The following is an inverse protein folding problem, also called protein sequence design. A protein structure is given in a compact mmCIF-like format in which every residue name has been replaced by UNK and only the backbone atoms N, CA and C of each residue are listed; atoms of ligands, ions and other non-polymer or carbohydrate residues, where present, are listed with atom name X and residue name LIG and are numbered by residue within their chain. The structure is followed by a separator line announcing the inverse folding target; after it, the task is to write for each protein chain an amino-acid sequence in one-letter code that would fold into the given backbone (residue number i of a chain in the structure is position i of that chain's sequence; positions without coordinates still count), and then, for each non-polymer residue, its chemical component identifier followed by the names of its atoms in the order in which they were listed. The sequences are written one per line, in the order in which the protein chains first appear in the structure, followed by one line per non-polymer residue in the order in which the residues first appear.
data_IF_732711210782
#
_entry.id   IF_732711210782
#
_cell.length_a   1.000
_cell.length_b   1.000
_cell.length_c   1.000
_cell.angle_alpha   90.00
_cell.angle_beta   90.00
_cell.angle_gamma   90.00
#
_symmetry.space_group_name_H-M   'P 1'
#
loop_
_entity.id
_entity.type
_entity.pdbx_description
1 polymer ?
#
# COMPACT_ATOMS: atom_id res chain seq x y z
N UNK A 1 -8.86 -17.61 -5.48
CA UNK A 1 -7.26 -16.55 -5.53
C UNK A 1 -6.27 -16.91 -5.02
N UNK A 2 -5.35 -16.25 -6.19
CA UNK A 2 -4.57 -17.01 -6.56
C UNK A 2 -2.98 -16.59 -5.60
N UNK A 3 -1.87 -16.50 -5.24
CA UNK A 3 -0.77 -16.70 -4.10
C UNK A 3 -0.52 -15.08 -4.11
N UNK A 4 -1.34 -14.20 -5.15
CA UNK A 4 -1.00 -12.39 -5.53
C UNK A 4 -1.67 -11.64 -5.02
N UNK A 5 -2.57 -12.59 -5.06
CA UNK A 5 -4.00 -11.49 -4.46
C UNK A 5 -4.32 -11.37 -3.20
N UNK A 6 -3.84 -12.96 -2.96
CA UNK A 6 -3.75 -12.81 -1.24
C UNK A 6 -2.65 -12.17 -0.85
N UNK A 7 -1.26 -12.10 -1.15
CA UNK A 7 -0.23 -11.08 -0.78
C UNK A 7 -0.94 -9.80 -0.80
N UNK A 8 -1.59 -9.03 -1.90
CA UNK A 8 -2.21 -7.94 -2.01
C UNK A 8 -2.99 -7.59 -0.92
N UNK A 9 -3.92 -8.37 -0.82
CA UNK A 9 -5.07 -8.50 0.46
C UNK A 9 -4.61 -8.10 1.66
N UNK A 10 -3.10 -9.02 2.17
CA UNK A 10 -2.59 -9.11 3.00
C UNK A 10 -1.86 -7.47 3.40
N UNK A 11 -1.32 -7.48 2.25
CA UNK A 11 -0.24 -5.97 2.16
C UNK A 11 -1.45 -4.53 2.36
N UNK A 12 -2.41 -4.74 1.75
CA UNK A 12 -3.49 -3.67 2.03
C UNK A 12 -3.95 -3.98 4.00
N UNK A 13 -4.05 -4.76 4.12
CA UNK A 13 -4.40 -5.44 5.54
C UNK A 13 -3.68 -4.66 6.74
N UNK A 14 -1.98 -4.62 6.03
CA UNK A 14 -1.09 -4.24 6.75
C UNK A 14 -1.26 -2.92 6.83
N UNK A 15 -1.17 -2.40 5.53
CA UNK A 15 -1.24 -0.69 5.37
C UNK A 15 -2.62 -0.04 6.19
N UNK A 16 -3.55 -0.72 6.11
CA UNK A 16 -5.02 -0.47 6.94
C UNK A 16 -4.81 -0.27 8.58
N UNK A 17 -4.19 -2.00 8.83
CA UNK A 17 -3.44 -1.64 10.20
C UNK A 17 -2.51 -0.34 10.84
N UNK A 18 -1.10 -0.07 9.96
CA UNK A 18 -0.75 0.97 10.13
C UNK A 18 -1.42 2.22 10.46
N UNK A 19 -2.09 2.55 9.80
CA UNK A 19 -3.27 4.14 9.81
C UNK A 19 -3.79 3.72 10.86
N UNK A 20 -4.93 2.94 11.52
CA UNK A 20 -5.57 2.64 12.49
C UNK A 20 -4.67 2.53 13.88
N UNK A 21 -3.40 1.99 13.78
CA UNK A 21 -3.19 1.83 14.88
C UNK A 21 -2.28 3.61 15.28
N UNK A 22 -2.21 4.27 14.02
CA UNK A 22 -1.40 5.88 14.34
C UNK A 22 -2.15 7.22 13.96
N UNK A 23 -3.84 6.88 14.26
CA UNK A 23 -4.81 8.16 14.14
C UNK A 23 -4.61 9.62 13.69
N UNK A 24 -3.04 9.94 14.39
CA UNK A 24 -3.06 11.60 14.21
C UNK A 24 -2.33 11.70 12.94
N UNK A 25 -2.39 12.91 13.12
CA UNK A 25 -1.48 14.02 11.36
C UNK A 25 -0.31 14.11 12.02
N UNK A 26 0.78 13.79 11.55
CA UNK A 26 2.05 13.90 12.01
C UNK A 26 2.64 15.33 11.20
N UNK A 27 3.63 15.97 12.26
CA UNK A 27 4.42 17.07 11.73
C UNK A 27 5.63 16.84 10.72
N UNK A 28 5.95 15.29 11.00
CA UNK A 28 6.73 15.43 9.59
C UNK A 28 6.41 13.91 9.19
N UNK A 29 5.25 13.82 8.02
CA UNK A 29 4.58 12.64 7.71
C UNK A 29 5.76 11.91 6.90
N UNK A 30 6.94 12.38 6.02
CA UNK A 30 7.80 11.65 5.54
C UNK A 30 8.58 10.51 6.23
N UNK A 31 9.15 11.35 7.47
CA UNK A 31 10.11 10.92 7.96
C UNK A 31 9.67 9.80 9.34
N UNK A 32 8.25 9.80 9.04
CA UNK A 32 7.70 8.91 10.29
C UNK A 32 7.03 7.89 9.36
N UNK A 33 6.35 7.81 8.13
CA UNK A 33 5.83 6.68 7.06
C UNK A 33 7.46 5.92 7.06
N UNK A 34 8.32 6.42 6.49
CA UNK A 34 9.62 5.26 7.13
C UNK A 34 10.25 4.68 8.25
N UNK A 35 9.75 5.49 9.22
CA UNK A 35 10.03 4.60 10.49
C UNK A 35 8.97 3.96 10.26
N UNK A 36 8.05 3.88 9.92
CA UNK A 36 6.83 2.91 10.03
C UNK A 36 7.16 2.00 9.05
N UNK A 37 7.43 1.98 7.47
CA UNK A 37 8.22 1.43 6.66
C UNK A 37 8.82 0.27 7.29
N UNK A 38 9.79 0.66 8.12
CA UNK A 38 10.84 0.24 8.48
C UNK A 38 10.47 -1.07 9.78
N UNK A 39 9.55 -0.66 10.46
CA UNK A 39 8.73 -1.28 11.47
C UNK A 39 8.16 -2.89 10.95
N UNK A 40 7.33 -2.59 9.95
CA UNK A 40 6.84 -3.59 8.92
C UNK A 40 7.65 -4.33 7.89
N UNK A 41 8.47 -3.81 7.85
CA UNK A 41 9.32 -4.39 6.70
C UNK A 41 9.45 -6.37 6.94
N UNK A 42 9.62 -6.66 8.00
CA UNK A 42 9.83 -8.08 8.66
C UNK A 42 8.34 -8.73 8.18
N UNK A 43 7.35 -8.31 8.46
CA UNK A 43 6.08 -8.69 7.58
C UNK A 43 5.60 -9.01 6.71
N UNK A 44 5.76 -7.63 5.83
CA UNK A 44 6.14 -7.75 4.74
C UNK A 44 6.94 -8.54 3.54
N UNK A 45 8.14 -8.50 4.35
CA UNK A 45 8.82 -10.02 3.86
C UNK A 45 8.48 -11.44 3.88
N UNK A 46 7.90 -11.81 4.81
CA UNK A 46 6.99 -12.96 5.17
C UNK A 46 5.77 -13.27 3.90
N UNK A 47 4.85 -11.67 4.61
CA UNK A 47 3.87 -11.89 3.22
C UNK A 47 4.58 -12.15 1.53
N UNK A 48 5.26 -11.77 1.04
CA UNK A 48 6.01 -12.05 0.14
C UNK A 48 6.79 -13.06 -0.20
N UNK A 49 7.12 -13.63 1.30
CA UNK A 49 8.33 -15.42 1.22
C UNK A 49 6.80 -16.57 0.25
N UNK A 50 7.69 -16.83 -0.66
CA UNK A 50 7.33 -18.34 -1.40
C UNK A 50 6.30 -17.49 -2.90
N UNK A 51 6.67 -16.46 -2.70
CA UNK A 51 6.19 -15.49 -4.37
C UNK A 51 7.08 -16.32 -5.20
N UNK A 52 6.98 -16.24 -6.33
CA UNK A 52 8.13 -15.88 -7.43
C UNK A 52 7.91 -14.25 -7.73
N UNK A 53 9.03 -13.48 -7.13
CA UNK A 53 9.19 -12.21 -7.27
C UNK A 53 9.88 -11.57 -7.79
N UNK A 54 9.98 -10.42 -8.51
CA UNK A 54 11.57 -9.86 -8.75
C UNK A 54 11.87 -9.48 -8.11
N UNK A 55 13.46 -9.12 -7.88
CA UNK A 55 14.11 -8.55 -6.70
C UNK A 55 13.50 -7.05 -6.21
N UNK A 56 13.19 -6.12 -7.35
CA UNK A 56 12.39 -5.42 -7.32
C UNK A 56 11.23 -4.78 -6.66
N UNK A 57 10.57 -5.98 -6.51
CA UNK A 57 8.62 -6.49 -5.93
C UNK A 57 9.27 -5.23 -4.35
N UNK A 58 10.16 -5.61 -3.32
CA UNK A 58 9.57 -5.12 -1.86
C UNK A 58 9.71 -3.61 -2.28
N UNK A 59 10.79 -2.85 -3.34
CA UNK A 59 10.99 -1.34 -3.53
C UNK A 59 10.13 -0.82 -4.01
N UNK A 60 8.72 -1.76 -4.96
CA UNK A 60 7.46 -1.05 -5.34
C UNK A 60 6.38 -0.75 -4.26
N UNK A 61 6.13 -2.11 -3.16
CA UNK A 61 5.83 -2.02 -2.16
C UNK A 61 6.12 -0.99 -1.36
N UNK A 62 7.66 -0.72 -0.71
CA UNK A 62 7.84 0.35 -0.09
C UNK A 62 7.35 1.84 -0.42
N UNK A 63 7.65 1.44 -1.74
CA UNK A 63 6.77 3.05 -2.46
C UNK A 63 5.11 3.22 -2.08
N UNK A 64 4.45 2.02 -2.62
CA UNK A 64 3.09 2.25 -2.60
C UNK A 64 2.92 2.24 -0.99
N UNK A 65 3.53 2.12 -0.25
CA UNK A 65 3.38 2.23 1.59
C UNK A 65 3.50 3.38 1.88
N UNK A 66 4.52 4.43 1.55
CA UNK A 66 5.14 5.09 1.61
C UNK A 66 4.26 6.11 1.72
N UNK A 67 3.38 6.17 -0.12
CA UNK A 67 2.94 6.84 -0.41
C UNK A 67 1.69 7.28 0.21
N UNK A 68 0.90 5.65 0.82
CA UNK A 68 -0.54 5.70 1.01
C UNK A 68 -0.36 5.99 2.57
N UNK A 69 1.00 6.14 2.95
CA UNK A 69 1.14 6.35 4.69
C UNK A 69 1.05 7.81 5.02
N UNK A 70 2.06 8.00 3.76
CA UNK A 70 2.34 9.86 4.14
C UNK A 70 1.21 10.64 3.52
N UNK A 71 0.45 10.39 2.87
CA UNK A 71 -0.96 11.01 2.75
C UNK A 71 -1.81 11.13 3.55
N UNK A 72 -1.98 9.81 4.39
CA UNK A 72 -2.96 9.89 5.37
C UNK A 72 -2.16 10.76 6.39
N UNK A 73 -0.87 10.80 7.13
CA UNK A 73 -0.25 11.09 8.19
C UNK A 73 -0.07 12.50 7.72
N UNK A 74 -0.56 13.31 6.64
CA UNK A 74 -0.76 14.49 6.01
C UNK A 74 -2.08 15.21 6.50
N UNK A 75 -2.98 14.37 6.73
CA UNK A 75 -4.50 14.45 6.86
C UNK A 75 -5.06 14.50 5.71
N UNK A 76 -4.32 14.38 4.37
CA UNK A 76 -5.07 14.23 2.54
C UNK A 76 -6.55 13.46 2.77
N UNK A 77 -7.42 14.34 2.63
CA UNK A 77 -8.58 13.48 2.61
C UNK A 77 -8.69 12.77 1.15
N UNK A 78 -9.12 11.41 0.33
CA UNK A 78 -9.12 10.92 -0.77
C UNK A 78 -10.08 11.81 -1.94
N UNK A 79 -9.41 11.88 -2.81
CA UNK A 79 -10.45 12.92 -4.00
C UNK A 79 -10.51 11.34 -4.97
N UNK A 80 -11.84 11.95 -6.06
CA UNK A 80 -11.80 11.15 -6.88
C UNK A 80 -12.84 12.32 -7.92
N UNK A 81 -12.21 12.00 -9.63
CA UNK A 81 -13.05 12.76 -10.28
C UNK A 81 -13.77 12.00 -10.93
N UNK A 82 -14.46 10.73 -9.99
CA UNK A 82 -15.20 9.78 -10.77
C UNK A 82 -16.62 10.44 -9.63
N UNK A 83 -16.53 10.80 -8.28
CA UNK A 83 -17.20 11.30 -7.48
C UNK A 83 -16.96 12.49 -6.38
N UNK A 84 -18.18 13.30 -5.95
CA UNK A 84 -17.76 14.30 -5.04
C UNK A 84 -17.79 13.45 -3.92
N UNK A 85 -18.37 12.79 -3.57
CA UNK A 85 -18.78 11.95 -2.06
C UNK A 85 -17.88 11.30 -1.31
N UNK A 86 -17.23 11.96 -0.38
CA UNK A 86 -16.29 11.13 0.52
C UNK A 86 -16.07 10.00 0.48
N UNK A 87 -17.16 9.55 1.03
CA UNK A 87 -16.91 7.66 1.61
C UNK A 87 -16.82 7.02 0.44
N UNK A 88 -17.08 7.15 -0.87
CA UNK A 88 -17.15 6.51 -2.34
C UNK A 88 -15.71 6.70 -2.97
N UNK A 89 -15.37 8.08 -2.91
CA UNK A 89 -13.79 8.15 -3.24
C UNK A 89 -12.65 7.70 -2.60
N UNK A 90 -12.78 7.68 -0.53
CA UNK A 90 -12.26 6.60 0.02
C UNK A 90 -12.55 5.24 -0.03
N UNK A 91 -13.50 4.57 -0.78
CA UNK A 91 -13.28 3.15 -1.07
C UNK A 91 -12.96 3.18 -2.49
N UNK A 92 -13.07 3.83 -3.31
CA UNK A 92 -12.27 3.92 -4.90
C UNK A 92 -9.96 4.09 -4.74
N UNK A 93 -10.12 4.94 -3.87
CA UNK A 93 -8.72 5.07 -3.07
C UNK A 93 -8.30 3.78 -2.47
N UNK A 94 -8.80 3.16 -1.63
CA UNK A 94 -8.61 1.68 -1.21
C UNK A 94 -8.45 0.93 -3.04
N UNK A 95 -9.44 0.67 -3.36
CA UNK A 95 -9.94 -0.27 -4.63
C UNK A 95 -8.30 -0.02 -5.64
N UNK A 96 -8.18 1.12 -5.73
CA UNK A 96 -6.68 2.12 -6.51
C UNK A 96 -5.54 0.84 -5.92
N UNK A 97 -5.28 1.23 -4.62
CA UNK A 97 -4.34 0.67 -3.71
C UNK A 97 -4.21 -0.72 -3.85
N UNK A 98 -5.19 -1.47 -3.53
CA UNK A 98 -5.64 -2.80 -4.02
C UNK A 98 -4.90 -3.63 -5.18
N UNK A 99 -5.82 -2.41 -6.14
CA UNK A 99 -4.91 -3.12 -7.65
C UNK A 99 -3.81 -2.76 -8.12
N UNK A 100 -3.16 -1.96 -7.54
CA UNK A 100 -1.78 -1.35 -7.44
C UNK A 100 -0.67 -2.33 -7.11
N UNK A 101 -1.02 -2.45 -5.61
CA UNK A 101 -0.50 -3.89 -5.17
C UNK A 101 -0.52 -5.47 -5.61
N UNK A 102 -1.94 -5.53 -6.37
CA UNK A 102 -1.95 -6.43 -7.08
C UNK A 102 -1.24 -6.48 -8.75
N UNK A 103 -0.72 -5.28 -8.80
CA UNK A 103 -0.29 -5.51 -10.19
C UNK A 103 1.83 -5.51 -9.77
N UNK A 104 2.30 -5.25 -8.81
CA UNK A 104 3.42 -5.23 -8.35
C UNK A 104 3.98 -6.69 -8.16
N UNK A 105 2.64 -7.19 -7.66
CA UNK A 105 2.86 -8.77 -7.08
C UNK A 105 2.84 -9.65 -8.56
N UNK A 106 1.74 -9.03 -9.40
CA UNK A 106 1.52 -10.15 -10.50
C UNK A 106 1.35 -9.42 -11.98
N UNK A 107 2.75 -9.29 -12.15
CA UNK A 107 2.90 -7.79 -13.35
C UNK A 107 2.33 -8.51 -14.55
N UNK A 108 1.73 -7.92 -15.17
CA UNK A 108 1.37 -8.08 -16.49
C UNK A 108 2.50 -8.54 -17.56
N UNK A 109 2.54 -9.93 -18.47
CA UNK A 109 3.35 -10.80 -19.33
C UNK A 109 4.86 -9.04 -19.75
N UNK A 110 4.13 -8.22 -20.41
CA UNK A 110 4.29 -6.83 -21.11
C UNK A 110 5.23 -6.10 -20.09
N UNK A 111 5.66 -5.99 -18.82
CA UNK A 111 5.89 -5.36 -18.18
C UNK A 111 7.18 -6.31 -17.68
N UNK A 112 7.35 -7.21 -17.82
CA UNK A 112 8.90 -8.04 -17.75
C UNK A 112 9.85 -8.13 -18.79
N UNK A 113 11.16 -7.34 -18.61
CA UNK A 113 12.26 -7.31 -19.24
C UNK A 113 13.20 -7.92 -18.99
#
# INVERSE_FOLDING_TARGET
MNPAERAADRLLALIARTRAENLNTSPDPYLDAITLWIAVVPQVREVLNGLDIHESTLGEVEYLFREAVTAWLRGDEPSSVLTDDPGTAALLAEDELEHRLRTVLDPPEVWIF
#
